data_IF_722269210254
#
_entry.id   IF_722269210254
#
_cell.length_a   1.000
_cell.length_b   1.000
_cell.length_c   1.000
_cell.angle_alpha   90.00
_cell.angle_beta   90.00
_cell.angle_gamma   90.00
#
_symmetry.space_group_name_H-M   'P 1'
#
loop_
_entity.id
_entity.type
_entity.pdbx_description
1 polymer ?
#
# COMPACT_ATOMS: atom_id res chain seq x y z
N UNK A 1 0.63 8.99 -2.23
CA UNK A 1 1.90 9.12 -2.69
C UNK A 1 1.61 8.01 -4.13
N UNK A 2 2.18 8.30 -4.76
CA UNK A 2 1.93 8.05 -6.22
C UNK A 2 3.88 7.95 -6.92
N UNK A 3 3.94 6.60 -7.62
CA UNK A 3 5.26 6.42 -8.49
C UNK A 3 4.83 6.13 -10.03
N UNK A 4 5.36 6.57 -10.69
CA UNK A 4 5.21 6.42 -12.56
C UNK A 4 6.19 4.74 -12.76
N UNK A 5 6.40 3.69 -11.94
CA UNK A 5 6.75 3.26 -11.87
C UNK A 5 6.11 1.74 -12.49
N UNK A 6 6.94 0.60 -12.96
CA UNK A 6 6.21 -0.72 -13.55
C UNK A 6 5.13 -1.10 -12.98
N UNK A 7 4.59 -0.82 -12.16
CA UNK A 7 3.15 -1.03 -11.10
C UNK A 7 3.33 -3.01 -10.97
N UNK A 8 2.36 -3.78 -10.49
CA UNK A 8 2.32 -4.68 -10.33
C UNK A 8 0.91 -5.20 -10.08
N UNK A 9 0.69 -6.73 -10.20
CA UNK A 9 -0.79 -7.12 -10.10
C UNK A 9 -0.92 -7.08 -8.39
N UNK A 10 -2.17 -6.44 -8.22
CA UNK A 10 -2.83 -6.47 -6.71
C UNK A 10 -3.55 -7.89 -6.40
N UNK A 11 -3.62 -8.44 -7.53
CA UNK A 11 -4.86 -9.85 -7.20
C UNK A 11 -3.82 -10.81 -7.25
N UNK A 12 -2.58 -10.61 -7.33
CA UNK A 12 -1.05 -11.51 -7.79
C UNK A 12 -0.73 -11.28 -6.11
N UNK A 13 -1.69 -12.17 -4.77
CA UNK A 13 -0.94 -12.64 -3.30
C UNK A 13 0.63 -12.71 -3.06
N UNK A 14 1.09 -13.54 -4.00
CA UNK A 14 2.56 -13.69 -3.59
C UNK A 14 3.43 -12.63 -4.05
N UNK A 15 3.14 -11.74 -4.68
CA UNK A 15 3.24 -10.14 -5.40
C UNK A 15 3.36 -9.11 -3.86
N UNK A 16 1.58 -9.33 -3.92
CA UNK A 16 1.32 -8.66 -2.69
C UNK A 16 1.66 -8.74 -1.37
N UNK A 17 2.24 -9.44 -1.39
CA UNK A 17 2.61 -10.14 0.72
C UNK A 17 4.17 -9.99 0.92
N UNK A 18 4.53 -9.00 -0.08
CA UNK A 18 5.97 -8.86 0.28
C UNK A 18 6.30 -8.34 1.97
N UNK A 19 7.31 -8.31 2.35
CA UNK A 19 7.60 -7.85 3.52
C UNK A 19 7.71 -6.66 3.98
N UNK A 20 7.99 -5.32 2.21
CA UNK A 20 7.29 -4.37 2.60
C UNK A 20 6.79 -3.74 3.14
N UNK A 21 5.29 -4.46 2.07
CA UNK A 21 3.67 -3.93 2.25
C UNK A 21 3.20 -4.51 3.62
N UNK A 22 3.20 -5.56 4.18
CA UNK A 22 3.24 -5.94 5.68
C UNK A 22 3.55 -5.05 6.37
N UNK A 23 5.02 -4.65 6.35
CA UNK A 23 5.32 -3.42 7.28
C UNK A 23 4.82 -2.33 6.84
N UNK A 24 4.59 -1.58 6.11
CA UNK A 24 3.59 -0.60 5.83
C UNK A 24 1.80 -0.87 6.68
N UNK A 25 1.37 -2.15 6.30
CA UNK A 25 0.44 -2.31 7.38
C UNK A 25 0.62 -2.38 8.44
N UNK A 26 1.88 -3.01 8.84
CA UNK A 26 1.48 -3.18 10.44
C UNK A 26 1.57 -2.29 11.05
N UNK A 27 2.32 -0.88 10.25
CA UNK A 27 2.62 0.74 10.67
C UNK A 27 1.29 1.26 10.85
N UNK A 28 0.50 1.48 9.73
CA UNK A 28 -0.36 1.73 9.62
C UNK A 28 -1.61 1.49 10.86
N UNK A 29 -2.03 0.19 11.12
CA UNK A 29 -2.85 -0.51 11.94
C UNK A 29 -2.31 -0.20 13.10
N UNK A 30 -0.92 -0.19 13.41
CA UNK A 30 -0.71 0.16 14.78
C UNK A 30 -1.26 1.71 15.62
N UNK A 31 -1.45 2.83 14.09
CA UNK A 31 -1.21 4.19 14.41
C UNK A 31 -2.95 4.18 13.92
N UNK A 32 -3.62 2.77 14.10
CA UNK A 32 -5.52 2.94 13.91
C UNK A 32 -5.69 3.17 12.61
N UNK A 33 -4.75 3.64 11.49
CA UNK A 33 -5.40 3.96 10.55
C UNK A 33 -5.54 2.91 9.05
N UNK A 34 -5.91 3.35 8.03
CA UNK A 34 -5.98 2.46 7.10
C UNK A 34 -5.31 2.79 5.78
N UNK A 35 -4.54 1.54 5.12
CA UNK A 35 -3.99 1.83 3.78
C UNK A 35 -4.45 1.05 2.58
N UNK A 36 -4.49 1.37 1.50
CA UNK A 36 -4.69 1.05 0.20
C UNK A 36 -4.03 1.05 -0.61
N UNK A 37 -3.71 0.40 -1.77
CA UNK A 37 -2.77 0.34 -2.67
C UNK A 37 -3.61 0.10 -3.59
N UNK A 38 -3.27 0.64 -4.97
CA UNK A 38 -3.37 0.62 -6.22
C UNK A 38 -2.67 0.47 -7.45
N UNK A 39 -2.27 -0.80 -7.99
CA UNK A 39 -1.15 -0.90 -8.62
C UNK A 39 -1.90 -1.67 -9.57
N UNK A 40 -1.25 -1.49 -11.52
CA UNK A 40 -1.32 -2.59 -11.75
C UNK A 40 0.05 -2.13 -13.33
N UNK A 41 -0.26 -3.32 -13.58
CA UNK A 41 1.12 -3.43 -14.87
C UNK A 41 1.40 -2.51 -15.69
N UNK A 42 2.27 -1.93 -15.66
CA UNK A 42 2.21 -0.50 -16.94
C UNK A 42 1.64 0.79 -16.16
N UNK A 43 0.86 1.04 -15.02
CA UNK A 43 0.44 2.35 -14.61
C UNK A 43 0.78 2.89 -12.69
N UNK A 44 2.27 2.23 -12.85
CA UNK A 44 2.81 2.86 -11.55
C UNK A 44 2.14 2.12 -10.53
N UNK A 45 1.99 2.79 -9.29
CA UNK A 45 1.52 2.68 -7.88
C UNK A 45 1.31 3.86 -7.44
N UNK A 46 -0.12 3.79 -6.61
CA UNK A 46 -0.59 4.61 -5.83
C UNK A 46 -1.02 4.07 -4.07
N UNK A 47 -0.56 4.79 -3.17
CA UNK A 47 -0.32 4.70 -1.88
C UNK A 47 -1.25 5.62 -1.27
N UNK A 48 -2.52 5.31 -0.85
CA UNK A 48 -3.33 5.65 0.17
C UNK A 48 -3.50 5.58 1.49
N UNK A 49 -2.88 6.41 2.43
CA UNK A 49 -2.94 6.09 3.82
C UNK A 49 -4.19 6.91 4.68
N UNK A 50 -4.71 6.55 5.44
CA UNK A 50 -5.39 7.31 6.50
C UNK A 50 -5.22 7.11 7.72
N UNK A 51 -4.43 8.47 8.57
CA UNK A 51 -4.23 8.14 9.77
C UNK A 51 -5.19 9.08 10.64
N UNK A 52 -6.10 8.58 11.81
CA UNK A 52 -6.55 9.09 12.32
C UNK A 52 -5.86 10.19 13.57
N UNK A 53 -6.36 11.66 13.71
CA UNK A 53 -6.09 12.18 14.21
C UNK A 53 -6.63 12.46 15.56
N UNK A 54 -5.89 11.76 16.61
CA UNK A 54 -6.53 11.73 18.01
C UNK A 54 -6.20 13.53 18.50
N UNK A 55 -7.29 14.44 19.11
CA UNK A 55 -6.76 15.61 19.79
C UNK A 55 -6.93 15.11 21.30
#
# INVERSE_FOLDING_TARGET
MEDNGRGFDTTDKQKFDGIGLKNIRSRVEFLKGTVDFDSSPGKGTLVAIHIPVTH
#
